data_IF_112367209175
#
_entry.id   IF_112367209175
#
_cell.length_a   1.000
_cell.length_b   1.000
_cell.length_c   1.000
_cell.angle_alpha   90.00
_cell.angle_beta   90.00
_cell.angle_gamma   90.00
#
_symmetry.space_group_name_H-M   'P 1'
#
loop_
_entity.id
_entity.type
_entity.pdbx_description
1 polymer ?
#
# COMPACT_ATOMS: atom_id res chain seq x y z
N UNK A 1 12.80 -16.65 -5.06
CA UNK A 1 12.55 -14.94 -4.54
C UNK A 1 13.83 -15.03 -3.28
N UNK A 2 14.09 -13.37 -3.04
CA UNK A 2 15.40 -12.84 -1.89
C UNK A 2 14.04 -12.98 -1.03
N UNK A 3 14.30 -13.06 -0.38
CA UNK A 3 13.42 -13.23 1.36
C UNK A 3 13.91 -11.73 2.43
N UNK A 4 13.18 -11.64 2.76
CA UNK A 4 13.28 -10.39 3.94
C UNK A 4 12.83 -10.97 5.12
N UNK A 5 13.34 -10.65 5.87
CA UNK A 5 13.00 -11.23 7.23
C UNK A 5 12.41 -9.89 8.02
N UNK A 6 11.24 -10.20 8.76
CA UNK A 6 10.27 -9.36 9.40
C UNK A 6 9.71 -9.77 10.18
N UNK A 7 8.72 -8.66 11.40
CA UNK A 7 8.02 -9.12 12.32
C UNK A 7 6.98 -9.96 12.29
N UNK A 8 6.36 -10.97 12.70
CA UNK A 8 5.32 -12.17 12.14
C UNK A 8 4.10 -11.26 11.99
N UNK A 9 3.77 -9.90 12.70
CA UNK A 9 2.68 -9.00 12.58
C UNK A 9 2.83 -7.92 11.50
N UNK A 10 3.54 -7.95 11.16
CA UNK A 10 3.80 -7.25 9.77
C UNK A 10 3.22 -7.42 8.56
N UNK A 11 2.29 -6.32 8.15
CA UNK A 11 1.73 -5.79 6.91
C UNK A 11 2.43 -5.84 5.71
N UNK A 12 1.46 -5.95 4.98
CA UNK A 12 1.62 -5.12 3.10
C UNK A 12 0.28 -4.18 3.14
N UNK A 13 0.76 -2.98 2.64
CA UNK A 13 -0.77 -2.45 1.86
C UNK A 13 -0.06 -2.05 0.26
N UNK A 14 -0.47 -2.60 -1.00
CA UNK A 14 0.12 -2.86 -1.89
C UNK A 14 -1.51 -2.79 -2.63
N UNK A 15 -1.34 -1.88 -3.63
CA UNK A 15 -2.17 -1.86 -5.34
C UNK A 15 -1.81 -3.16 -6.08
N UNK A 16 -2.25 -3.82 -7.40
CA UNK A 16 -1.96 -4.63 -8.15
C UNK A 16 -1.45 -3.17 -9.36
N UNK A 17 -1.09 -2.03 -9.46
CA UNK A 17 -1.52 -0.75 -9.90
C UNK A 17 -2.12 -1.07 -11.46
N UNK A 18 -2.13 -0.30 -12.71
CA UNK A 18 -3.13 -0.47 -13.84
C UNK A 18 -4.39 0.02 -13.50
N UNK A 19 -4.84 0.46 -12.88
CA UNK A 19 -5.63 1.17 -12.68
C UNK A 19 -6.04 2.49 -13.53
N UNK A 20 -4.80 3.07 -14.11
CA UNK A 20 -4.79 4.35 -15.03
C UNK A 20 -5.59 5.56 -14.34
N UNK A 21 -5.94 5.35 -12.87
CA UNK A 21 -6.21 7.13 -12.17
C UNK A 21 -5.15 8.44 -12.05
N UNK A 22 -3.72 7.95 -11.98
CA UNK A 22 -2.40 8.75 -12.43
C UNK A 22 -2.80 9.42 -11.08
N UNK A 23 -2.80 9.22 -9.87
CA UNK A 23 -3.18 9.51 -8.57
C UNK A 23 -2.14 9.60 -7.73
N UNK A 24 -1.49 10.28 -7.02
CA UNK A 24 -1.00 9.87 -5.74
C UNK A 24 -0.89 9.36 -4.87
N UNK A 25 0.69 8.79 -4.11
CA UNK A 25 0.95 7.44 -3.70
C UNK A 25 0.06 6.93 -2.66
N UNK A 26 -0.99 6.86 -3.06
CA UNK A 26 -1.90 6.51 -1.16
C UNK A 26 -1.32 5.28 -0.48
N UNK A 27 -1.26 3.79 -1.37
CA UNK A 27 -0.70 2.86 -0.53
C UNK A 27 0.43 3.23 0.14
N UNK A 28 1.41 4.43 -0.40
CA UNK A 28 2.65 4.36 0.29
C UNK A 28 2.60 5.17 1.13
N UNK A 29 2.00 6.11 1.41
CA UNK A 29 1.75 7.33 2.80
C UNK A 29 0.86 6.13 3.21
N UNK A 30 -0.25 5.69 3.24
CA UNK A 30 -0.82 4.30 4.06
C UNK A 30 0.26 3.64 4.86
N UNK A 31 1.08 3.43 4.39
CA UNK A 31 2.61 2.18 4.91
C UNK A 31 2.66 3.30 6.14
N UNK A 32 3.42 4.59 5.75
CA UNK A 32 4.02 5.46 6.98
C UNK A 32 2.88 5.52 8.02
N UNK A 33 1.90 5.77 7.55
CA UNK A 33 0.58 5.51 8.83
C UNK A 33 0.39 4.77 9.90
N UNK A 34 0.36 3.52 8.93
CA UNK A 34 0.44 2.60 9.68
C UNK A 34 1.81 2.61 10.45
N UNK A 35 3.05 2.40 9.95
CA UNK A 35 3.87 2.56 10.80
C UNK A 35 3.96 3.32 12.26
N UNK A 36 3.67 4.53 11.84
CA UNK A 36 3.26 5.48 13.03
C UNK A 36 2.57 5.15 14.07
N UNK A 37 1.64 4.28 13.56
CA UNK A 37 0.65 3.37 14.22
C UNK A 37 1.12 2.24 15.14
N UNK A 38 2.52 2.07 14.92
CA UNK A 38 3.26 0.75 15.77
C UNK A 38 2.99 -0.57 15.06
N UNK A 39 2.20 -0.55 13.75
CA UNK A 39 2.22 -2.03 12.89
C UNK A 39 3.78 -2.00 11.99
N UNK A 40 4.25 -2.88 12.00
CA UNK A 40 5.31 -3.00 11.41
C UNK A 40 5.02 -3.14 9.54
N UNK A 41 5.46 -2.74 9.18
CA UNK A 41 4.91 -2.72 7.24
C UNK A 41 6.37 -3.28 6.33
N UNK A 42 5.77 -3.88 5.73
CA UNK A 42 7.10 -5.30 4.75
C UNK A 42 6.36 -4.36 3.61
N UNK A 43 6.57 -3.29 3.01
CA UNK A 43 5.94 -2.95 1.84
C UNK A 43 6.61 -3.69 0.24
N UNK A 44 5.84 -3.88 -0.54
CA UNK A 44 6.09 -4.94 -1.42
C UNK A 44 6.02 -3.64 -2.63
N UNK A 45 6.99 -3.20 -3.96
CA UNK A 45 6.39 -2.35 -4.73
C UNK A 45 7.11 -2.46 -5.67
N UNK A 46 6.93 -1.60 -6.70
CA UNK A 46 7.69 -1.67 -7.91
C UNK A 46 7.49 0.05 -8.71
N UNK A 47 8.84 0.77 -9.45
CA UNK A 47 8.32 1.51 -10.43
C UNK A 47 7.28 1.85 -11.08
N UNK A 48 6.67 3.23 -11.25
CA UNK A 48 5.56 2.93 -12.50
C UNK A 48 5.46 2.10 -13.98
N UNK A 49 4.35 1.33 -13.88
CA UNK A 49 4.33 0.55 -14.94
C UNK A 49 3.29 1.45 -15.74
N UNK A 50 2.09 2.04 -15.57
CA UNK A 50 0.93 2.59 -15.71
C UNK A 50 0.44 3.89 -15.44
N UNK A 51 0.99 4.36 -14.02
CA UNK A 51 0.78 5.50 -13.60
C UNK A 51 1.91 6.34 -13.68
N UNK A 52 2.27 7.50 -13.93
CA UNK A 52 3.13 8.70 -14.00
C UNK A 52 4.39 8.52 -13.18
N UNK A 53 4.14 8.08 -11.64
CA UNK A 53 4.99 8.03 -11.00
C UNK A 53 4.72 6.38 -9.94
N UNK A 54 5.50 5.84 -9.92
CA UNK A 54 5.38 4.50 -8.79
C UNK A 54 5.71 4.76 -7.44
N UNK A 55 5.44 3.97 -6.49
CA UNK A 55 5.92 3.36 -5.20
C UNK A 55 7.41 3.48 -4.85
N UNK A 56 8.99 3.03 -5.92
CA UNK A 56 9.69 3.04 -5.60
C UNK A 56 10.31 4.43 -6.27
N UNK A 57 9.53 5.58 -7.46
CA UNK A 57 10.10 7.04 -7.89
C UNK A 57 10.01 7.79 -6.75
N UNK A 58 9.04 7.74 -6.12
CA UNK A 58 8.59 8.67 -4.87
C UNK A 58 9.53 8.56 -3.95
N UNK A 59 9.61 6.99 -3.52
CA UNK A 59 10.67 6.57 -2.43
C UNK A 59 12.10 7.25 -2.58
N UNK A 60 12.40 7.33 -3.57
CA UNK A 60 14.05 7.76 -4.20
C UNK A 60 13.74 9.37 -3.90
N UNK A 61 12.62 10.09 -4.52
CA UNK A 61 12.64 11.23 -4.30
C UNK A 61 12.58 12.49 -2.83
N UNK A 62 12.00 10.90 -2.16
CA UNK A 62 12.10 11.21 -0.71
C UNK A 62 13.40 10.94 -0.20
N UNK A 63 14.39 10.56 -0.54
CA UNK A 63 15.64 10.27 -0.14
C UNK A 63 15.90 8.96 0.37
N UNK A 64 14.62 8.05 0.35
CA UNK A 64 14.85 6.59 1.11
C UNK A 64 15.85 5.92 -0.31
N UNK A 65 16.75 4.93 0.08
CA UNK A 65 17.49 4.13 -0.74
C UNK A 65 16.50 2.59 -0.67
N UNK A 66 16.08 2.74 -1.85
CA UNK A 66 15.58 1.26 -2.25
C UNK A 66 16.53 0.42 -2.65
N UNK A 67 17.53 0.47 -2.87
CA UNK A 67 18.85 -0.30 -3.83
C UNK A 67 19.59 -1.05 -2.86
N UNK A 68 18.92 -1.44 -1.31
CA UNK A 68 19.20 -2.37 -0.35
C UNK A 68 19.70 -3.54 -0.30
N UNK A 69 20.13 -4.39 0.89
CA UNK A 69 20.22 -5.84 0.80
C UNK A 69 19.00 -5.94 1.40
N UNK A 70 18.47 -7.50 1.70
CA UNK A 70 17.29 -7.70 1.90
C UNK A 70 17.74 -7.74 3.80
N UNK A 71 18.79 -8.37 3.99
CA UNK A 71 19.16 -7.79 5.46
C UNK A 71 18.83 -6.82 6.13
N UNK A 72 18.86 -5.48 5.46
CA UNK A 72 19.04 -4.08 5.26
C UNK A 72 17.71 -3.70 5.21
N UNK A 73 16.76 -4.22 4.28
CA UNK A 73 15.04 -3.69 4.22
C UNK A 73 14.82 -4.58 5.84
N UNK A 74 15.17 -5.41 6.29
CA UNK A 74 14.55 -6.20 7.63
C UNK A 74 15.36 -5.31 8.65
N UNK A 75 16.48 -4.69 8.75
CA UNK A 75 16.69 -3.49 9.68
C UNK A 75 15.58 -2.58 9.40
N UNK A 76 15.63 -2.02 8.66
CA UNK A 76 14.43 -1.01 8.35
C UNK A 76 13.25 -1.18 8.99
N UNK A 77 12.31 -2.17 8.60
CA UNK A 77 11.00 -2.87 9.23
C UNK A 77 11.32 -3.08 10.70
N UNK A 78 12.71 -3.46 11.27
CA UNK A 78 12.76 -3.62 12.74
C UNK A 78 12.91 -2.51 13.40
N UNK A 79 13.55 -1.00 13.08
CA UNK A 79 14.24 -0.22 12.98
C UNK A 79 13.47 1.18 13.15
N UNK A 80 12.56 0.79 12.00
CA UNK A 80 11.83 2.35 10.84
C UNK A 80 10.20 2.37 11.39
N UNK A 81 9.82 0.78 11.41
CA UNK A 81 8.44 -0.15 11.47
C UNK A 81 8.19 -0.29 10.09
N UNK A 82 9.05 0.25 8.93
CA UNK A 82 8.18 -0.23 7.41
C UNK A 82 9.47 -0.05 6.75
N UNK A 83 9.71 -1.02 5.93
CA UNK A 83 10.52 -1.53 4.63
C UNK A 83 9.89 -1.71 3.57
N UNK A 84 10.63 -1.18 2.41
CA UNK A 84 10.47 -1.17 1.00
C UNK A 84 11.06 -2.12 0.12
N UNK A 85 10.56 -3.41 -0.55
CA UNK A 85 11.18 -4.10 -0.90
C UNK A 85 10.61 -4.15 -2.64
N UNK A 86 12.02 -3.60 -3.07
CA UNK A 86 11.77 -3.38 -4.48
C UNK A 86 11.86 -4.75 -5.59
N UNK A 87 10.38 -5.11 -6.27
CA UNK A 87 10.27 -5.85 -7.11
C UNK A 87 11.78 -6.30 -7.67
N UNK A 88 12.23 -5.72 -8.75
CA UNK A 88 12.85 -6.29 -9.49
C UNK A 88 13.84 -7.04 -8.56
N UNK A 89 14.81 -6.14 -7.24
CA UNK A 89 15.60 -6.83 -6.76
C UNK A 89 15.07 -8.33 -5.96
N UNK A 90 13.86 -8.55 -5.19
CA UNK A 90 13.89 -9.95 -5.21
C UNK A 90 13.36 -10.64 -5.77
N UNK A 91 12.30 -10.60 -7.19
CA UNK A 91 11.83 -11.52 -8.17
C UNK A 91 12.98 -11.41 -9.56
N UNK A 92 14.42 -11.50 -9.49
CA UNK A 92 15.42 -11.54 -9.91
C UNK A 92 14.85 -12.73 -11.61
N UNK A 93 14.09 -13.54 -11.41
CA UNK A 93 13.54 -14.35 -12.81
C UNK A 93 12.49 -13.66 -13.67
N UNK A 94 11.97 -12.70 -12.42
CA UNK A 94 10.83 -12.02 -13.63
C UNK A 94 11.70 -10.74 -14.83
N UNK A 95 13.07 -10.95 -15.13
CA UNK A 95 13.53 -10.16 -16.14
C UNK A 95 13.42 -11.19 -17.47
N UNK A 96 13.04 -12.76 -17.58
CA UNK A 96 13.53 -13.48 -18.95
C UNK A 96 11.80 -13.45 -18.93
N UNK A 97 10.53 -12.69 -18.47
CA UNK A 97 9.46 -12.09 -18.71
C UNK A 97 8.98 -10.64 -18.86
N UNK A 98 9.69 -10.08 -18.31
CA UNK A 98 9.77 -8.36 -18.13
C UNK A 98 9.31 -7.92 -20.15
N UNK A 99 10.33 -8.43 -20.58
CA UNK A 99 10.53 -7.79 -22.17
C UNK A 99 9.05 -8.36 -23.38
N UNK A 100 8.91 -9.51 -22.97
CA UNK A 100 7.64 -9.60 -23.08
C UNK A 100 6.24 -8.93 -22.97
N UNK A 101 5.94 -8.72 -21.65
CA UNK A 101 5.05 -7.68 -20.94
C UNK A 101 4.97 -6.32 -21.67
N UNK A 102 6.16 -5.97 -21.79
CA UNK A 102 6.58 -4.55 -21.94
C UNK A 102 5.91 -4.88 -23.70
N UNK A 103 6.13 -5.68 -24.72
CA UNK A 103 5.66 -5.83 -25.85
C UNK A 103 4.28 -6.00 -26.02
N UNK A 104 3.78 -6.74 -24.90
CA UNK A 104 2.53 -7.26 -25.17
C UNK A 104 1.13 -5.88 -25.08
N UNK A 105 1.89 -4.82 -24.16
CA UNK A 105 1.31 -3.66 -23.65
C UNK A 105 -0.26 -3.64 -23.11
N UNK A 106 -0.65 -4.91 -22.60
CA UNK A 106 -1.83 -5.16 -21.91
C UNK A 106 -1.67 -5.69 -20.85
N UNK A 107 -2.87 -5.86 -19.84
CA UNK A 107 -2.55 -6.65 -18.88
C UNK A 107 -2.83 -8.06 -18.85
N UNK A 108 -2.19 -8.55 -18.21
CA UNK A 108 -2.04 -10.12 -18.33
C UNK A 108 -2.02 -10.54 -16.49
N UNK A 109 -2.50 -11.79 -16.35
CA UNK A 109 -1.89 -12.67 -14.66
C UNK A 109 -0.85 -11.65 -14.07
N UNK A 110 0.80 -11.73 -14.68
CA UNK A 110 1.51 -10.68 -13.91
C UNK A 110 1.10 -9.77 -13.43
N UNK A 111 -0.33 -8.77 -13.93
CA UNK A 111 -0.45 -7.87 -12.85
C UNK A 111 -1.36 -8.11 -11.79
N UNK A 112 -1.46 -9.27 -11.56
CA UNK A 112 -2.02 -9.99 -9.82
C UNK A 112 -0.95 -10.58 -9.29
N UNK A 113 0.38 -10.84 -9.78
CA UNK A 113 1.18 -11.46 -9.08
C UNK A 113 1.70 -10.14 -8.19
N UNK A 114 1.83 -8.80 -8.19
CA UNK A 114 2.80 -8.54 -7.37
C UNK A 114 2.51 -8.32 -5.46
N UNK A 115 0.90 -8.09 -5.23
CA UNK A 115 0.88 -8.20 -4.10
C UNK A 115 0.71 -9.75 -3.90
N UNK A 116 0.59 -10.71 -4.79
CA UNK A 116 0.23 -12.37 -4.11
C UNK A 116 2.32 -12.93 -3.67
N UNK A 117 3.19 -12.33 -3.81
CA UNK A 117 4.69 -12.36 -3.97
C UNK A 117 5.38 -11.56 -2.77
N UNK A 118 5.21 -11.30 -1.82
CA UNK A 118 5.79 -10.33 -0.94
C UNK A 118 6.77 -11.19 -0.51
N UNK A 119 8.01 -10.52 -0.60
CA UNK A 119 8.82 -11.26 -0.32
C UNK A 119 9.34 -11.80 1.07
N UNK A 120 8.69 -11.11 2.22
CA UNK A 120 8.81 -10.83 3.80
C UNK A 120 7.63 -12.13 4.28
N UNK A 121 7.07 -12.53 3.06
CA UNK A 121 5.69 -13.77 3.36
C UNK A 121 4.47 -13.50 4.61
N UNK A 122 4.12 -12.36 4.57
CA UNK A 122 3.21 -11.24 5.22
C UNK A 122 2.36 -12.44 5.40
N UNK A 123 1.27 -12.33 6.59
CA UNK A 123 0.05 -12.90 6.54
C UNK A 123 -1.15 -12.47 6.54
N UNK A 124 -1.04 -10.87 6.28
CA UNK A 124 -1.87 -9.81 7.02
C UNK A 124 -1.69 -8.74 5.52
N UNK A 125 -2.46 -8.46 4.72
CA UNK A 125 -2.37 -7.46 3.82
C UNK A 125 -3.83 -6.92 3.45
N UNK A 126 -3.20 -5.44 3.03
CA UNK A 126 -4.64 -5.12 2.24
C UNK A 126 -4.37 -4.39 1.01
N UNK A 127 -5.13 -5.39 -0.01
CA UNK A 127 -4.73 -5.68 -1.69
C UNK A 127 -5.77 -4.22 -2.31
N UNK A 128 -5.34 -3.64 -3.27
CA UNK A 128 -5.72 -3.13 -4.21
C UNK A 128 -6.27 -3.56 -5.88
N UNK A 129 -6.97 -3.98 -5.87
CA UNK A 129 -7.16 -4.30 -7.47
C UNK A 129 -7.64 -3.30 -8.74
N UNK A 130 -7.07 -3.53 -10.19
CA UNK A 130 -7.39 -2.71 -10.69
C UNK A 130 -9.12 -2.79 -11.58
N UNK A 131 -9.46 -3.88 -11.14
CA UNK A 131 -10.79 -4.07 -12.43
C UNK A 131 -11.96 -5.03 -10.79
N UNK A 132 -12.70 -4.23 -10.55
CA UNK A 132 -13.44 -5.20 -9.31
C UNK A 132 -13.84 -6.59 -9.55
N UNK A 133 -14.03 -7.54 -10.86
CA UNK A 133 -13.84 -9.11 -11.05
C UNK A 133 -12.76 -10.13 -10.49
N UNK A 134 -11.56 -9.01 -10.09
CA UNK A 134 -9.82 -9.37 -9.44
C UNK A 134 -10.23 -9.68 -7.96
N UNK A 135 -11.36 -8.66 -7.28
CA UNK A 135 -11.54 -8.97 -5.82
C UNK A 135 -11.50 -10.03 -5.01
N UNK A 136 -12.66 -10.99 -5.47
CA UNK A 136 -12.30 -12.69 -4.63
C UNK A 136 -11.74 -13.49 -5.41
N UNK A 137 -11.02 -13.64 -6.81
CA UNK A 137 -9.96 -14.51 -7.13
C UNK A 137 -8.98 -14.30 -6.85
N UNK A 138 -8.29 -12.65 -6.08
CA UNK A 138 -7.52 -12.77 -5.61
C UNK A 138 -7.93 -13.15 -3.86
N UNK A 139 -8.67 -12.64 -3.16
CA UNK A 139 -8.81 -13.22 -2.04
C UNK A 139 -8.39 -14.71 -1.51
N UNK A 140 -9.35 -15.08 -2.48
CA UNK A 140 -9.38 -16.78 -2.59
C UNK A 140 -7.83 -17.37 -2.59
N UNK A 141 -7.09 -16.66 -3.42
CA UNK A 141 -5.75 -16.73 -3.52
C UNK A 141 -4.49 -17.09 -2.71
N UNK A 142 -5.03 -15.26 -1.61
CA UNK A 142 -4.29 -15.28 -0.35
C UNK A 142 -4.83 -15.90 0.25
N UNK A 143 -5.60 -16.46 0.53
CA UNK A 143 -6.31 -17.63 1.24
C UNK A 143 -5.42 -18.67 0.79
N UNK A 144 -5.52 -19.99 -0.03
CA UNK A 144 -4.74 -20.77 -0.72
C UNK A 144 -3.65 -20.36 -0.50
N UNK A 145 -2.87 -19.26 -0.46
CA UNK A 145 -1.41 -19.10 0.18
C UNK A 145 -1.28 -19.20 1.21
N UNK A 146 -2.22 -19.28 2.27
CA UNK A 146 -2.33 -19.65 3.84
C UNK A 146 -2.34 -17.59 4.89
N UNK A 147 -2.89 -16.95 3.82
CA UNK A 147 -3.10 -15.05 4.31
C UNK A 147 -4.08 -15.61 5.62
N UNK A 148 -4.16 -15.20 6.83
CA UNK A 148 -5.12 -15.27 7.90
C UNK A 148 -6.01 -13.97 7.40
N UNK A 149 -5.62 -12.47 7.70
CA UNK A 149 -6.65 -11.40 7.71
C UNK A 149 -6.15 -10.75 6.39
N UNK A 150 -7.21 -10.60 4.78
CA UNK A 150 -6.89 -9.43 3.98
C UNK A 150 -7.99 -9.08 3.76
N UNK A 151 -7.85 -7.62 3.43
CA UNK A 151 -9.00 -7.01 2.97
C UNK A 151 -8.24 -6.94 1.10
N UNK A 152 -9.38 -7.01 -0.16
CA UNK A 152 -8.78 -6.47 -1.24
C UNK A 152 -10.14 -5.91 -1.31
N UNK A 153 -9.38 -4.81 -2.35
CA UNK A 153 -10.58 -3.59 -2.65
C UNK A 153 -10.37 -2.99 -4.21
N UNK A 154 -11.22 -2.47 -4.25
CA UNK A 154 -11.57 -1.63 -5.54
C UNK A 154 -12.61 -0.46 -5.57
N UNK A 155 -11.94 0.36 -5.61
CA UNK A 155 -12.65 1.87 -5.21
C UNK A 155 -13.19 2.64 -6.84
N UNK A 156 -14.33 2.75 -7.07
CA UNK A 156 -14.64 3.56 -8.18
C UNK A 156 -13.17 3.96 -9.22
N UNK A 157 -12.96 2.49 -9.80
CA UNK A 157 -11.83 2.70 -10.97
C UNK A 157 -10.61 2.58 -10.08
N UNK A 158 -10.36 2.97 -8.91
CA UNK A 158 -8.93 2.46 -8.47
C UNK A 158 -8.28 1.16 -7.81
N UNK A 159 -7.53 0.92 -7.52
CA UNK A 159 -7.17 -0.03 -6.97
C UNK A 159 -6.16 0.22 -5.59
N UNK A 160 -7.43 0.92 -4.78
CA UNK A 160 -7.31 1.58 -3.97
C UNK A 160 -8.67 1.76 -2.61
N UNK A 161 -8.59 1.73 -1.78
CA UNK A 161 -9.63 2.63 -1.21
C UNK A 161 -10.20 3.39 -1.36
N UNK A 162 -11.64 3.94 -1.86
CA UNK A 162 -11.17 5.84 -2.13
C UNK A 162 -12.54 6.37 -1.78
N UNK A 163 -11.99 7.77 -1.74
CA UNK A 163 -13.07 8.86 -1.06
C UNK A 163 -14.28 9.10 -2.30
N UNK A 164 -14.18 9.18 -3.62
CA UNK A 164 -14.52 9.10 -4.88
C UNK A 164 -15.84 9.02 -4.48
N UNK A 165 -15.46 7.43 -4.08
CA UNK A 165 -16.94 6.76 -4.90
C UNK A 165 -17.31 5.55 -3.36
N UNK A 166 -17.88 4.31 -4.44
CA UNK A 166 -17.71 3.35 -3.66
C UNK A 166 -16.90 2.59 -3.73
N UNK A 167 -16.36 1.92 -2.66
CA UNK A 167 -15.15 0.62 -2.70
C UNK A 167 -16.50 -0.53 -2.50
N UNK A 168 -15.86 -1.89 -3.42
CA UNK A 168 -16.34 -2.87 -3.13
C UNK A 168 -15.08 -3.57 -2.42
N UNK A 169 -14.80 -4.31 -1.33
CA UNK A 169 -14.50 -5.23 -0.49
C UNK A 169 -14.00 -6.78 -0.15
N UNK A 170 -13.79 -7.57 -0.57
CA UNK A 170 -13.64 -8.63 0.37
C UNK A 170 -12.84 -8.78 1.10
N UNK A 171 -12.88 -9.26 2.06
CA UNK A 171 -12.66 -9.54 3.54
C UNK A 171 -12.32 -11.46 4.24
N UNK A 172 -10.81 -11.73 3.80
CA UNK A 172 -11.06 -12.78 4.21
C UNK A 172 -10.46 -13.01 5.69
N UNK A 173 -10.69 -13.60 6.86
CA UNK A 173 -10.28 -13.24 8.17
C UNK A 173 -11.14 -14.65 8.72
N UNK A 174 -10.32 -16.03 9.47
CA UNK A 174 -10.67 -16.68 10.40
C UNK A 174 -10.80 -17.86 9.00
N UNK A 175 -10.49 -17.75 7.96
CA UNK A 175 -10.34 -18.58 6.58
C UNK A 175 -11.92 -18.29 5.49
N UNK A 176 -12.56 -17.46 6.40
CA UNK A 176 -13.83 -17.30 5.93
C UNK A 176 -13.87 -15.88 4.71
N UNK A 177 -14.36 -15.97 4.01
CA UNK A 177 -14.41 -14.54 2.72
C UNK A 177 -15.76 -14.12 3.18
N UNK A 178 -16.11 -13.22 3.20
CA UNK A 178 -16.80 -11.73 3.21
C UNK A 178 -16.60 -10.47 2.45
N UNK A 179 -18.12 -10.45 1.76
CA UNK A 179 -17.66 -8.85 1.10
C UNK A 179 -18.76 -8.15 1.60
N UNK A 180 -18.37 -6.84 1.63
CA UNK A 180 -18.77 -5.93 1.97
C UNK A 180 -18.35 -4.49 0.85
N UNK A 181 -19.38 -3.53 1.07
CA UNK A 181 -19.18 -1.92 0.10
C UNK A 181 -18.66 -1.01 1.54
N UNK A 182 -18.14 -0.40 1.17
CA UNK A 182 -17.63 1.05 1.83
C UNK A 182 -17.75 2.32 1.17
N UNK A 183 -18.48 3.66 1.93
CA UNK A 183 -18.46 4.41 1.34
C UNK A 183 -17.71 5.92 2.43
N UNK A 184 -17.04 6.97 2.06
CA UNK A 184 -16.90 7.81 3.07
C UNK A 184 -18.05 8.50 3.78
N UNK A 185 -18.93 8.69 3.34
CA UNK A 185 -20.04 9.35 4.34
C UNK A 185 -20.02 8.35 5.49
N UNK A 186 -20.13 7.07 5.39
CA UNK A 186 -20.17 5.85 6.36
C UNK A 186 -19.19 5.85 7.72
N UNK A 187 -17.71 6.57 7.02
CA UNK A 187 -16.90 6.81 8.51
C UNK A 187 -16.83 8.41 8.42
N UNK A 188 -17.83 8.78 8.24
CA UNK A 188 -18.25 10.60 8.73
C UNK A 188 -16.80 11.57 7.53
N UNK A 189 -16.24 11.09 6.64
CA UNK A 189 -15.62 11.93 5.45
C UNK A 189 -16.72 12.02 4.55
N UNK A 190 -16.17 13.53 3.73
CA UNK A 190 -16.88 13.96 2.55
C UNK A 190 -15.91 12.88 1.41
N UNK A 191 -17.36 12.82 0.09
CA UNK A 191 -16.72 12.79 -0.73
C UNK A 191 -15.73 13.69 -1.92
N UNK A 192 -14.89 13.20 -2.34
CA UNK A 192 -13.69 14.14 -3.19
C UNK A 192 -14.00 13.81 -4.92
N UNK A 193 -13.30 14.47 -5.35
CA UNK A 193 -13.13 13.73 -6.80
C UNK A 193 -11.68 13.73 -7.58
N UNK A 194 -12.08 13.00 -8.20
CA UNK A 194 -10.65 12.58 -8.84
C UNK A 194 -9.73 13.43 -9.18
N UNK A 195 -10.18 14.75 -9.62
CA UNK A 195 -9.28 15.40 -9.75
C UNK A 195 -8.59 15.70 -8.93
N UNK A 196 -9.04 15.95 -7.11
CA UNK A 196 -8.01 16.07 -6.32
C UNK A 196 -7.43 15.18 -5.58
N UNK A 197 -7.31 13.85 -6.37
CA UNK A 197 -6.51 13.24 -6.04
C UNK A 197 -5.47 12.96 -7.05
N UNK A 198 -5.20 13.55 -7.85
CA UNK A 198 -4.18 13.87 -9.10
C UNK A 198 -3.05 13.88 -8.70
N UNK A 199 -1.94 12.97 -9.12
CA UNK A 199 -0.89 13.01 -8.91
C UNK A 199 0.50 13.88 -9.82
N UNK A 200 0.96 13.96 -9.77
CA UNK A 200 2.33 14.15 -11.18
C UNK A 200 3.66 13.14 -10.94
N UNK A 201 4.30 13.82 -11.02
CA UNK A 201 5.98 13.28 -11.15
C UNK A 201 6.50 13.21 -9.35
N UNK A 202 7.34 12.26 -9.90
CA UNK A 202 8.22 11.86 -8.12
C UNK A 202 8.29 13.13 -7.00
N UNK A 203 8.60 13.94 -7.52
CA UNK A 203 9.10 15.32 -7.11
C UNK A 203 7.93 15.71 -6.51
N UNK A 204 7.00 16.22 -7.22
CA UNK A 204 4.91 16.35 -6.79
C UNK A 204 4.57 15.50 -5.86
N UNK A 205 4.62 14.24 -6.18
CA UNK A 205 3.80 13.63 -5.32
C UNK A 205 5.02 13.21 -4.10
N UNK A 206 6.32 13.26 -4.22
CA UNK A 206 7.24 13.30 -2.74
C UNK A 206 6.34 14.47 -2.13
N UNK A 207 6.80 15.39 -2.28
CA UNK A 207 6.12 16.83 -1.77
C UNK A 207 4.68 16.82 -1.22
N UNK A 208 3.97 16.32 -2.07
CA UNK A 208 2.34 15.98 -1.62
C UNK A 208 2.57 15.03 -0.43
N UNK A 209 3.20 13.65 -0.21
CA UNK A 209 3.11 12.49 0.31
C UNK A 209 3.79 13.20 1.86
N UNK A 210 5.15 13.91 1.88
CA UNK A 210 5.69 15.08 3.12
C UNK A 210 4.74 15.88 3.79
N UNK A 211 4.14 16.50 3.03
CA UNK A 211 3.15 17.67 3.70
C UNK A 211 1.83 16.76 4.21
N UNK A 212 1.18 15.70 3.32
CA UNK A 212 0.10 14.75 4.01
C UNK A 212 0.49 14.49 5.58
N UNK A 213 1.68 13.83 5.50
CA UNK A 213 2.18 13.39 6.66
C UNK A 213 2.61 14.40 8.10
N UNK A 214 2.88 15.44 7.08
CA UNK A 214 3.08 16.75 8.18
C UNK A 214 2.01 17.34 8.46
N UNK A 215 0.67 16.67 8.17
CA UNK A 215 -0.97 17.18 8.90
C UNK A 215 -1.64 18.15 7.38
N UNK A 216 -0.77 18.55 6.63
CA UNK A 216 -2.00 18.57 5.29
C UNK A 216 -3.29 18.11 5.46
N UNK A 217 -4.69 18.98 5.69
CA UNK A 217 -5.84 18.18 5.04
C UNK A 217 -5.92 18.42 3.33
N UNK A 218 -7.11 17.33 3.57
CA UNK A 218 -7.64 17.64 1.95
C UNK A 218 -7.66 16.21 1.61
N UNK A 219 -8.31 16.20 0.18
CA UNK A 219 -8.46 14.60 -0.52
C UNK A 219 -7.72 13.48 -0.02
N UNK A 220 -6.33 14.22 -0.44
CA UNK A 220 -5.02 13.22 -0.37
C UNK A 220 -5.26 12.33 1.21
N UNK A 221 -5.60 13.09 2.51
CA UNK A 221 -5.16 12.78 3.77
C UNK A 221 -6.60 12.16 3.97
N UNK A 222 -7.62 12.51 3.52
CA UNK A 222 -9.29 11.58 4.14
C UNK A 222 -8.59 10.29 3.30
N UNK A 223 -8.10 10.00 1.95
CA UNK A 223 -8.42 8.91 1.22
C UNK A 223 -7.28 7.92 1.78
N UNK A 224 -6.12 8.58 2.12
CA UNK A 224 -5.32 7.63 3.05
C UNK A 224 -5.57 7.09 4.38
N UNK A 225 -6.20 7.84 5.10
CA UNK A 225 -7.22 7.82 6.42
C UNK A 225 -7.75 6.51 5.94
N UNK A 226 -8.52 6.49 5.60
CA UNK A 226 -9.53 5.16 4.97
C UNK A 226 -8.83 3.84 4.69
N UNK A 227 -8.04 4.19 3.73
CA UNK A 227 -6.65 2.86 3.31
C UNK A 227 -5.60 2.60 4.62
N UNK A 228 -5.35 3.32 5.49
CA UNK A 228 -4.62 2.73 6.78
C UNK A 228 -5.18 2.57 8.00
N UNK A 229 -6.27 2.87 8.24
CA UNK A 229 -7.61 2.74 8.83
C UNK A 229 -7.95 1.25 8.64
N UNK A 230 -8.54 0.80 7.26
CA UNK A 230 -8.49 -0.50 6.96
C UNK A 230 -6.83 -1.21 6.60
N UNK A 231 -5.84 -0.89 7.03
CA UNK A 231 -4.30 -1.40 6.90
C UNK A 231 -4.60 -1.89 8.86
N UNK A 232 -5.21 -0.66 9.25
CA UNK A 232 -5.15 -1.41 11.09
C UNK A 232 -6.26 -2.12 11.49
N UNK A 233 -6.81 -2.29 10.92
CA UNK A 233 -8.18 -3.37 10.96
C UNK A 233 -7.49 -4.64 10.56
N UNK A 234 -6.52 -4.92 9.32
CA UNK A 234 -6.28 -6.29 8.80
C UNK A 234 -5.22 -6.50 9.82
N UNK A 235 -4.40 -5.42 10.07
CA UNK A 235 -3.19 -5.55 11.36
C UNK A 235 -3.56 -6.17 12.69
N UNK A 236 -5.31 -5.92 12.79
CA UNK A 236 -5.93 -6.34 14.16
C UNK A 236 -5.31 -5.32 15.28
N UNK A 237 -5.12 -4.34 14.65
CA UNK A 237 -5.30 -3.09 15.95
C UNK A 237 -6.30 -1.92 15.98
N UNK A 238 -7.42 -2.47 15.26
CA UNK A 238 -8.27 -1.78 15.09
C UNK A 238 -9.67 -2.66 15.03
N UNK A 239 -10.72 -2.70 15.26
CA UNK A 239 -12.13 -3.87 15.28
C UNK A 239 -13.00 -2.82 14.23
N UNK A 240 -13.26 -1.55 13.96
CA UNK A 240 -13.79 -0.94 13.18
C UNK A 240 -13.16 -0.15 12.45
N UNK A 241 -13.67 0.23 10.60
CA UNK A 241 -12.96 1.52 10.16
C UNK A 241 -12.88 2.71 10.71
N UNK A 242 -13.90 2.63 11.51
CA UNK A 242 -14.03 3.80 12.23
C UNK A 242 -12.27 4.54 13.25
N UNK A 243 -12.43 3.31 14.24
CA UNK A 243 -11.52 3.05 14.66
C UNK A 243 -10.02 3.14 14.22
N UNK A 244 -9.80 2.56 13.28
CA UNK A 244 -9.05 2.58 12.55
C UNK A 244 -8.59 3.80 11.78
N UNK A 245 -9.73 4.46 11.36
CA UNK A 245 -9.65 5.72 10.89
C UNK A 245 -8.95 6.79 12.11
N UNK A 246 -9.29 6.83 13.25
CA UNK A 246 -8.97 7.49 14.24
C UNK A 246 -7.39 7.23 14.81
N UNK A 247 -6.82 6.45 14.41
CA UNK A 247 -5.79 6.12 14.76
C UNK A 247 -4.65 6.53 14.26
N UNK A 248 -5.29 6.27 13.00
CA UNK A 248 -4.27 6.93 11.27
C UNK A 248 -3.99 8.58 10.91
N UNK A 249 -5.41 9.08 11.42
CA UNK A 249 -5.52 10.58 11.69
C UNK A 249 -4.50 10.93 13.52
N UNK A 250 -4.21 10.37 14.57
CA UNK A 250 -3.74 10.72 15.48
C UNK A 250 -2.46 10.51 14.86
N UNK A 251 -1.39 8.73 14.31
CA UNK A 251 -0.52 8.84 13.82
C UNK A 251 0.31 9.82 12.73
N UNK A 252 -0.54 10.57 12.12
CA UNK A 252 -0.79 11.67 11.45
C UNK A 252 -0.09 12.86 12.11
N UNK A 253 -1.26 13.40 13.05
CA UNK A 253 -1.16 14.68 13.60
C UNK A 253 -0.52 14.69 14.75
N UNK A 254 0.64 13.06 15.16
CA UNK A 254 1.64 13.44 16.06
C UNK A 254 2.41 13.16 15.69
N UNK A 255 2.52 13.49 14.25
CA UNK A 255 3.53 13.14 13.58
C UNK A 255 4.72 12.20 13.46
N UNK A 256 3.67 11.37 14.15
CA UNK A 256 4.49 9.61 14.09
C UNK A 256 5.22 9.11 12.97
N UNK A 257 3.98 9.38 11.73
CA UNK A 257 4.16 8.78 10.42
C UNK A 257 4.54 9.64 10.17
N UNK A 258 5.27 10.66 9.79
CA UNK A 258 6.74 11.42 8.84
C UNK A 258 7.72 11.29 9.77
N UNK A 259 7.84 10.68 11.30
CA UNK A 259 9.50 10.19 12.19
C UNK A 259 9.47 8.78 11.31
N UNK A 260 8.71 7.75 11.30
CA UNK A 260 8.60 6.78 10.37
C UNK A 260 9.59 7.25 8.85
N UNK A 261 9.30 8.07 8.16
CA UNK A 261 9.96 8.45 6.89
C UNK A 261 10.72 9.23 7.17
N UNK A 262 11.55 9.76 7.99
CA UNK A 262 12.72 10.49 8.42
C UNK A 262 13.38 9.89 9.00
N UNK A 263 13.18 8.48 9.92
CA UNK A 263 14.13 7.22 10.47
C UNK A 263 13.81 6.11 9.15
N UNK A 264 13.69 6.21 8.58
CA UNK A 264 13.70 5.14 6.80
C UNK A 264 14.78 5.57 6.06
N UNK A 265 14.94 6.82 6.07
CA UNK A 265 15.37 7.41 5.19
C UNK A 265 16.91 7.16 5.50
N UNK A 266 16.91 7.74 7.11
CA UNK A 266 18.29 7.40 7.78
C UNK A 266 19.09 6.25 7.91
N UNK A 267 18.25 5.07 8.34
CA UNK A 267 18.75 3.94 8.64
C UNK A 267 18.81 3.48 7.14
N UNK A 268 18.17 3.50 6.11
CA UNK A 268 18.46 3.17 4.38
C UNK A 268 19.66 3.59 4.62
N UNK A 269 20.00 4.66 4.35
CA UNK A 269 21.31 5.56 4.12
C UNK A 269 22.43 4.88 5.01
N UNK A 270 22.81 4.10 5.87
CA UNK A 270 23.63 3.82 6.52
C UNK A 270 24.04 4.43 7.65
#
# INVERSE_FOLDING_TARGET
MLHVDAPTDAIDIVGTGGDNSHSVNISTASAFVVAGSGVPVAKHGNRGLSSLTGAADVLVALGVKIDISPEFIGRCIHEAGVGFMFAPAHHPAMKHVGPTRVELGTRTIFNLLGPLSNPAGVKRQLVGVFLPEWILPVAETLKALGAEHVWVAHGDGYDEITTTGETQVAELIGGEIRSFTLTPEAVGLPRHSKDELRGGDADYNAKALRDMLGGAAGAYRDTVLMNAGAGLVVAGKATTLGDGIAAAAQAIDSGRALRVLDRLVEISNG
#
